data_IF_814871207312
#
_entry.id   IF_814871207312
#
_cell.length_a   1.000
_cell.length_b   1.000
_cell.length_c   1.000
_cell.angle_alpha   90.00
_cell.angle_beta   90.00
_cell.angle_gamma   90.00
#
_symmetry.space_group_name_H-M   'P 1'
#
loop_
_entity.id
_entity.type
_entity.pdbx_description
1 polymer ?
#
# COMPACT_ATOMS: atom_id res chain seq x y z
N UNK A 1 -64.00 38.94 -12.00
CA UNK A 1 -63.70 37.64 -12.33
C UNK A 1 -62.14 37.39 -11.85
N UNK A 2 -61.48 36.86 -10.55
CA UNK A 2 -60.48 36.62 -10.01
C UNK A 2 -60.17 35.21 -10.38
N UNK A 3 -59.16 35.14 -11.13
CA UNK A 3 -58.30 33.58 -11.93
C UNK A 3 -57.69 33.72 -10.48
N UNK A 4 -57.62 32.44 -9.90
CA UNK A 4 -56.35 32.07 -9.24
C UNK A 4 -55.50 31.06 -9.38
N UNK A 5 -54.46 31.47 -9.24
CA UNK A 5 -53.31 30.40 -9.77
C UNK A 5 -52.93 29.55 -8.91
N UNK A 6 -53.30 28.27 -8.75
CA UNK A 6 -52.55 27.21 -7.88
C UNK A 6 -51.21 27.26 -8.43
N UNK A 7 -50.32 27.22 -7.43
CA UNK A 7 -48.92 26.32 -7.75
C UNK A 7 -48.94 25.31 -7.19
N UNK A 8 -48.64 24.45 -8.12
CA UNK A 8 -48.34 22.89 -7.87
C UNK A 8 -46.65 23.14 -7.10
N UNK A 9 -46.72 22.72 -6.02
CA UNK A 9 -45.34 22.82 -5.77
C UNK A 9 -44.82 21.04 -5.57
N UNK A 10 -43.85 20.59 -6.55
CA UNK A 10 -43.13 19.74 -6.60
C UNK A 10 -42.43 19.21 -5.91
N UNK A 11 -42.47 18.62 -5.02
CA UNK A 11 -41.36 18.46 -4.26
C UNK A 11 -40.45 17.26 -4.84
N UNK A 12 -39.34 17.71 -5.38
CA UNK A 12 -38.05 16.88 -5.86
C UNK A 12 -37.27 16.08 -4.71
N UNK A 13 -37.61 14.93 -4.26
CA UNK A 13 -37.09 14.38 -2.97
C UNK A 13 -35.22 13.68 -3.92
N UNK A 14 -34.13 14.65 -3.55
CA UNK A 14 -33.21 14.38 -4.15
C UNK A 14 -32.57 13.36 -3.38
N UNK A 15 -32.88 11.48 -3.89
CA UNK A 15 -31.96 10.70 -2.73
C UNK A 15 -30.65 11.25 -3.58
N UNK A 16 -29.60 11.13 -2.59
CA UNK A 16 -28.19 11.37 -2.81
C UNK A 16 -28.00 9.75 -2.63
N UNK A 17 -27.48 9.07 -4.26
CA UNK A 17 -27.23 7.69 -4.47
C UNK A 17 -25.85 8.07 -3.17
N UNK A 18 -25.66 7.44 -1.94
CA UNK A 18 -24.26 7.53 -1.67
C UNK A 18 -23.72 6.18 -2.57
N UNK A 19 -22.79 6.23 -3.49
CA UNK A 19 -21.85 5.06 -3.85
C UNK A 19 -21.52 4.54 -2.66
N UNK A 20 -21.63 2.87 -2.65
CA UNK A 20 -20.76 2.04 -2.07
C UNK A 20 -19.31 1.83 -2.28
N UNK A 21 -18.30 1.82 -1.46
CA UNK A 21 -17.14 1.48 -1.77
C UNK A 21 -16.91 0.17 -2.33
N UNK A 22 -15.90 -0.17 -3.77
CA UNK A 22 -15.72 -0.83 -4.25
C UNK A 22 -14.99 -2.25 -3.28
N UNK A 23 -15.04 -3.56 -3.54
CA UNK A 23 -14.22 -4.66 -2.52
C UNK A 23 -13.10 -4.27 -3.31
N UNK A 24 -13.14 -4.54 -4.61
CA UNK A 24 -11.90 -4.68 -5.71
C UNK A 24 -10.78 -3.71 -6.16
N UNK A 25 -9.66 -3.30 -6.44
CA UNK A 25 -9.12 -2.65 -7.14
C UNK A 25 -10.03 -1.98 -7.89
N UNK A 26 -9.83 -0.10 -8.30
CA UNK A 26 -10.70 0.74 -9.13
C UNK A 26 -9.68 0.91 -9.91
N UNK A 27 -8.14 0.84 -10.57
CA UNK A 27 -7.56 1.67 -10.73
C UNK A 27 -5.91 1.04 -10.61
N UNK A 28 -5.25 1.17 -11.87
CA UNK A 28 -4.18 0.22 -11.76
C UNK A 28 -3.17 1.91 -12.00
N UNK A 29 -2.19 2.24 -11.09
CA UNK A 29 -1.08 3.03 -11.13
C UNK A 29 -0.12 3.00 -12.19
N UNK A 30 0.91 1.96 -11.85
CA UNK A 30 1.50 1.46 -12.68
C UNK A 30 1.86 0.49 -13.15
N UNK A 31 2.61 -0.16 -14.11
CA UNK A 31 2.64 -2.11 -14.32
C UNK A 31 3.80 -1.41 -15.14
N UNK A 32 5.39 -2.23 -14.20
CA UNK A 32 6.35 -2.27 -14.47
C UNK A 32 6.99 -3.50 -14.11
N UNK A 33 6.70 -4.88 -15.53
CA UNK A 33 7.17 -6.29 -15.15
C UNK A 33 8.55 -6.24 -15.24
N UNK A 34 9.23 -7.21 -14.97
CA UNK A 34 10.80 -7.04 -15.26
C UNK A 34 10.88 -8.41 -16.56
N UNK A 35 11.69 -8.58 -17.41
CA UNK A 35 11.66 -9.71 -17.95
C UNK A 35 11.07 -10.67 -17.88
N UNK A 36 11.06 -11.86 -18.71
CA UNK A 36 10.50 -13.03 -18.21
C UNK A 36 9.53 -13.62 -19.65
N UNK A 37 9.29 -15.33 -19.34
CA UNK A 37 9.02 -16.06 -20.89
C UNK A 37 7.44 -15.69 -21.17
N UNK A 38 6.34 -14.50 -20.41
CA UNK A 38 5.23 -14.63 -20.22
C UNK A 38 5.02 -12.84 -20.62
N UNK A 39 6.45 -12.07 -20.53
CA UNK A 39 6.28 -10.77 -21.41
C UNK A 39 6.15 -10.80 -22.54
N UNK A 40 5.19 -10.11 -23.41
CA UNK A 40 5.06 -9.72 -24.66
C UNK A 40 4.07 -11.06 -25.17
N UNK A 41 3.60 -11.56 -24.34
CA UNK A 41 3.43 -12.97 -25.13
C UNK A 41 1.84 -13.16 -24.47
N UNK A 42 1.54 -13.64 -23.10
CA UNK A 42 0.21 -13.29 -22.24
C UNK A 42 0.48 -11.77 -21.46
N UNK A 43 1.18 -11.34 -21.24
CA UNK A 43 1.57 -10.04 -20.44
C UNK A 43 2.30 -9.02 -20.70
N UNK A 44 1.77 -8.03 -20.92
CA UNK A 44 0.76 -8.01 -21.78
C UNK A 44 0.58 -8.75 -22.83
N UNK A 45 -0.27 -8.75 -24.17
CA UNK A 45 -0.50 -10.04 -25.52
C UNK A 45 0.43 -9.04 -26.57
N UNK A 46 1.01 -9.42 -27.50
CA UNK A 46 1.64 -8.63 -28.69
C UNK A 46 1.24 -7.18 -29.14
N UNK A 47 -0.22 -7.20 -29.04
CA UNK A 47 -0.85 -5.98 -29.91
C UNK A 47 -0.83 -4.74 -28.17
N UNK A 48 -1.21 -5.42 -27.48
CA UNK A 48 -0.42 -4.57 -26.16
C UNK A 48 0.51 -4.16 -25.28
N UNK A 49 1.47 -4.57 -26.44
CA UNK A 49 2.68 -4.37 -25.35
C UNK A 49 3.85 -3.42 -26.20
N UNK A 50 2.98 -2.66 -27.41
CA UNK A 50 3.75 -1.93 -27.86
C UNK A 50 4.30 -0.53 -26.85
N UNK A 51 2.91 0.40 -26.36
CA UNK A 51 3.38 1.53 -25.30
C UNK A 51 3.05 1.22 -24.23
N UNK A 52 3.67 2.01 -23.03
CA UNK A 52 3.18 2.35 -21.65
C UNK A 52 1.47 2.27 -21.68
N UNK A 53 0.74 3.05 -22.31
CA UNK A 53 -0.32 3.57 -22.06
C UNK A 53 -1.14 1.70 -22.50
N UNK A 54 -0.69 1.15 -23.21
CA UNK A 54 -1.52 -0.08 -23.69
C UNK A 54 -1.33 -1.13 -22.57
N UNK A 55 0.34 -1.01 -22.06
CA UNK A 55 0.80 -1.87 -21.27
C UNK A 55 -0.38 -1.75 -19.76
N UNK A 56 -0.26 -0.43 -19.75
CA UNK A 56 -1.05 0.04 -18.16
C UNK A 56 -2.34 -0.79 -18.61
N UNK A 57 -3.08 -0.41 -19.65
CA UNK A 57 -4.64 0.09 -20.01
C UNK A 57 -4.44 -1.79 -19.71
N UNK A 58 -3.97 -2.41 -20.53
CA UNK A 58 -3.74 -3.97 -20.06
C UNK A 58 -3.86 -4.79 -18.44
N UNK A 59 -3.11 -4.00 -17.98
CA UNK A 59 -3.22 -4.40 -16.45
C UNK A 59 -4.38 -3.96 -15.83
N UNK A 60 -4.99 -2.59 -16.02
CA UNK A 60 -6.33 -1.99 -15.45
C UNK A 60 -7.54 -2.91 -16.16
N UNK A 61 -7.60 -3.29 -17.28
CA UNK A 61 -8.68 -4.18 -18.04
C UNK A 61 -8.33 -5.63 -16.87
N UNK A 62 -7.40 -6.28 -16.64
CA UNK A 62 -7.26 -7.90 -15.67
C UNK A 62 -7.56 -7.32 -14.35
N UNK A 63 -6.78 -6.21 -13.77
CA UNK A 63 -6.71 -6.14 -11.91
C UNK A 63 -8.31 -5.38 -11.45
N UNK A 64 -8.77 -4.56 -12.96
CA UNK A 64 -10.60 -4.12 -11.90
C UNK A 64 -11.65 -4.84 -11.98
N UNK A 65 -11.97 -5.15 -10.80
CA UNK A 65 -13.19 -5.91 -10.60
C UNK A 65 -12.58 -7.46 -10.70
N UNK A 66 -11.25 -7.86 -10.52
CA UNK A 66 -10.46 -9.35 -10.72
C UNK A 66 -11.13 -9.90 -11.55
N UNK A 67 -11.09 -9.02 -13.04
CA UNK A 67 -11.40 -9.61 -14.51
C UNK A 67 -9.97 -10.42 -15.12
N UNK A 68 -9.16 -10.63 -14.71
CA UNK A 68 -8.19 -11.46 -15.31
C UNK A 68 -6.64 -11.36 -14.17
N UNK A 69 -5.79 -11.53 -15.22
CA UNK A 69 -4.80 -11.87 -14.37
C UNK A 69 -3.15 -11.16 -15.25
N UNK A 70 -2.20 -10.68 -14.67
CA UNK A 70 -0.99 -10.38 -14.96
C UNK A 70 0.02 -10.91 -14.61
N UNK A 71 0.95 -11.41 -14.99
CA UNK A 71 2.41 -11.91 -14.62
C UNK A 71 3.51 -10.54 -14.59
N UNK A 72 4.15 -10.47 -13.23
CA UNK A 72 5.04 -9.39 -12.73
C UNK A 72 6.33 -10.09 -13.40
N UNK A 73 6.96 -11.11 -14.37
CA UNK A 73 8.19 -11.43 -14.76
C UNK A 73 8.71 -11.34 -13.48
N UNK A 74 10.57 -11.59 -14.37
CA UNK A 74 11.69 -12.00 -13.11
C UNK A 74 11.19 -10.81 -11.41
N UNK A 75 12.03 -11.16 -10.74
CA UNK A 75 12.59 -10.41 -9.27
C UNK A 75 12.49 -9.06 -9.77
N UNK A 76 11.44 -8.81 -8.83
CA UNK A 76 11.43 -6.97 -8.96
C UNK A 76 10.22 -6.30 -9.88
N UNK A 77 10.09 -7.22 -10.90
CA UNK A 77 8.79 -6.41 -11.69
C UNK A 77 7.49 -6.16 -10.80
N UNK A 78 6.40 -5.71 -11.19
CA UNK A 78 5.70 -5.35 -9.73
C UNK A 78 4.75 -4.31 -10.66
N UNK A 79 3.59 -4.12 -10.22
CA UNK A 79 2.28 -3.19 -10.14
C UNK A 79 2.04 -2.97 -9.01
N UNK A 80 1.21 -1.23 -9.51
CA UNK A 80 0.99 -0.43 -8.06
C UNK A 80 -0.90 0.04 -8.53
N UNK A 81 -1.62 -0.25 -7.50
CA UNK A 81 -2.49 -0.30 -7.63
C UNK A 81 -3.45 0.51 -6.52
N UNK A 82 -4.59 1.55 -7.00
CA UNK A 82 -5.23 1.52 -6.00
C UNK A 82 -7.20 1.62 -5.82
N UNK A 83 -7.31 1.86 -4.36
CA UNK A 83 -9.27 1.77 -4.46
C UNK A 83 -9.93 3.01 -4.70
N UNK A 84 -11.00 3.30 -4.77
CA UNK A 84 -11.98 4.28 -5.10
C UNK A 84 -12.04 4.85 -3.28
N UNK A 85 -11.54 4.68 -2.66
CA UNK A 85 -11.35 5.01 -1.31
C UNK A 85 -9.63 4.02 -0.50
N UNK A 86 -9.79 4.77 0.78
CA UNK A 86 -8.66 4.26 1.55
C UNK A 86 -8.92 2.38 2.33
N UNK A 87 -8.26 2.05 2.34
CA UNK A 87 -8.53 1.03 3.03
C UNK A 87 -8.18 0.85 4.47
N UNK A 88 -8.94 0.70 5.12
CA UNK A 88 -8.53 0.70 6.76
C UNK A 88 -8.07 -0.02 7.54
N UNK A 89 -7.08 0.00 8.32
CA UNK A 89 -6.46 -0.88 9.08
C UNK A 89 -7.30 -1.21 9.96
N UNK A 90 -8.27 -2.38 10.07
CA UNK A 90 -9.16 -3.25 10.95
C UNK A 90 -8.15 -4.13 11.93
N UNK A 91 -7.80 -3.35 13.50
CA UNK A 91 -6.89 -4.03 14.32
C UNK A 91 -6.50 -5.51 14.34
N UNK A 92 -5.72 -6.17 14.47
CA UNK A 92 -5.55 -7.60 14.71
C UNK A 92 -7.07 -8.04 13.61
N UNK A 93 -7.46 -7.64 12.69
CA UNK A 93 -7.83 -8.53 11.21
C UNK A 93 -7.22 -8.54 10.04
N UNK A 94 -7.55 -9.24 9.76
CA UNK A 94 -7.19 -9.32 8.07
C UNK A 94 -7.48 -7.83 6.62
N UNK A 95 -6.86 -7.28 6.62
CA UNK A 95 -7.74 -5.70 5.83
C UNK A 95 -7.88 -6.02 4.54
N UNK A 96 -7.07 -7.31 4.01
CA UNK A 96 -7.44 -7.32 2.46
C UNK A 96 -6.63 -8.73 1.81
N UNK A 97 -7.32 -9.32 0.96
CA UNK A 97 -7.01 -10.99 0.42
C UNK A 97 -6.38 -10.25 -1.05
N UNK A 98 -5.10 -10.91 -1.03
CA UNK A 98 -4.94 -10.92 -2.83
C UNK A 98 -4.57 -12.41 -2.86
N UNK A 99 -4.94 -12.07 -4.66
CA UNK A 99 -5.31 -13.20 -5.60
C UNK A 99 -4.18 -13.46 -6.67
N UNK A 100 -4.15 -14.89 -6.72
CA UNK A 100 -2.58 -14.71 -7.77
C UNK A 100 -3.59 -16.43 -8.74
N UNK A 101 -2.75 -17.07 -8.94
CA UNK A 101 -2.87 -18.22 -9.62
C UNK A 101 -2.80 -19.56 -9.19
N UNK A 102 -1.48 -19.28 -7.65
CA UNK A 102 -1.00 -20.36 -7.11
C UNK A 102 -1.72 -21.39 -7.01
N UNK A 103 -0.95 -22.66 -6.42
CA UNK A 103 -1.63 -24.26 -6.48
C UNK A 103 -0.74 -24.53 -5.89
N UNK A 104 -0.66 -26.18 -4.95
CA UNK A 104 0.19 -26.58 -4.21
C UNK A 104 1.33 -27.56 -5.33
N UNK A 105 2.41 -26.78 -4.05
CA UNK A 105 3.81 -26.80 -5.08
C UNK A 105 3.83 -25.88 -6.33
N UNK A 106 3.04 -24.75 -6.55
CA UNK A 106 3.69 -23.59 -7.32
C UNK A 106 3.07 -22.26 -7.04
N UNK A 107 4.37 -22.09 -5.78
CA UNK A 107 4.15 -20.75 -5.34
C UNK A 107 5.03 -19.91 -6.14
N UNK A 108 4.63 -18.56 -6.67
CA UNK A 108 5.58 -17.73 -6.92
C UNK A 108 5.29 -16.38 -6.49
N UNK A 109 6.28 -16.19 -5.08
CA UNK A 109 5.12 -15.66 -3.87
C UNK A 109 5.44 -14.05 -4.15
N UNK A 110 4.56 -12.96 -4.15
CA UNK A 110 5.06 -11.50 -4.72
C UNK A 110 5.38 -10.57 -3.06
N UNK A 111 6.06 -9.91 -2.88
CA UNK A 111 6.00 -9.02 -1.89
C UNK A 111 4.98 -7.82 -1.90
N UNK A 112 3.99 -7.69 -0.88
CA UNK A 112 3.45 -6.35 -1.10
C UNK A 112 3.76 -5.26 0.46
N UNK A 113 4.07 -3.86 -0.56
CA UNK A 113 4.18 -2.75 -0.02
C UNK A 113 3.05 -1.80 -0.14
N UNK A 114 2.91 -1.22 0.91
CA UNK A 114 2.02 -0.32 0.95
C UNK A 114 2.08 0.99 1.35
N UNK A 115 1.19 2.17 1.14
CA UNK A 115 1.19 3.67 0.80
C UNK A 115 0.15 4.37 1.43
N UNK A 116 0.07 5.62 2.14
CA UNK A 116 -0.02 6.46 1.77
C UNK A 116 -0.48 7.45 0.99
N UNK A 117 -1.90 8.12 0.66
CA UNK A 117 -1.94 8.86 -0.14
C UNK A 117 -1.90 10.44 0.87
N UNK A 118 -0.91 10.48 1.49
CA UNK A 118 -0.94 11.96 2.58
C UNK A 118 -1.42 13.30 2.08
N UNK A 119 -1.04 14.14 0.63
CA UNK A 119 -1.75 14.65 0.50
C UNK A 119 -2.91 14.89 -0.67
N UNK A 120 -3.65 13.57 -0.66
CA UNK A 120 -4.92 13.57 -1.00
C UNK A 120 -5.04 13.79 -2.81
N UNK A 121 -3.55 13.32 -3.60
CA UNK A 121 -3.74 13.81 -4.80
C UNK A 121 -4.02 12.78 -5.74
N UNK A 122 -4.28 11.41 -5.66
CA UNK A 122 -4.93 10.38 -5.73
C UNK A 122 -3.91 9.48 -6.47
N UNK A 123 -2.36 10.05 -6.35
CA UNK A 123 -1.24 9.06 -6.63
C UNK A 123 -0.27 8.96 -5.63
N UNK A 124 0.42 7.56 -5.68
CA UNK A 124 1.89 7.96 -4.73
C UNK A 124 2.96 9.08 -5.02
N UNK A 125 3.23 9.56 -4.45
CA UNK A 125 4.45 10.73 -4.61
C UNK A 125 5.65 10.25 -3.77
N UNK A 126 6.83 10.62 -4.49
CA UNK A 126 8.04 10.13 -4.08
C UNK A 126 8.68 10.50 -2.75
N UNK A 127 8.17 11.50 -1.78
CA UNK A 127 8.14 11.42 -0.80
C UNK A 127 7.07 11.15 0.46
N UNK A 128 6.09 10.19 -0.30
CA UNK A 128 5.30 9.27 0.51
C UNK A 128 6.10 8.12 1.14
N UNK A 129 6.20 7.28 2.21
CA UNK A 129 7.08 6.33 2.55
C UNK A 129 6.18 5.08 2.30
N UNK A 130 6.67 3.90 1.58
CA UNK A 130 6.36 2.78 1.57
C UNK A 130 6.78 2.01 2.45
N UNK A 131 5.88 1.11 2.63
CA UNK A 131 5.97 0.37 4.14
C UNK A 131 6.06 -1.16 3.43
N UNK A 132 6.72 -2.12 3.60
CA UNK A 132 6.70 -3.49 3.43
C UNK A 132 5.38 -4.45 4.49
N UNK A 133 4.77 -4.80 3.63
CA UNK A 133 3.71 -5.82 5.12
C UNK A 133 4.99 -7.14 5.43
N UNK A 134 5.50 -7.40 6.53
CA UNK A 134 6.21 -8.46 6.83
C UNK A 134 5.81 -9.63 6.73
N UNK A 135 6.22 -10.49 5.79
CA UNK A 135 5.22 -12.24 5.28
C UNK A 135 6.59 -12.57 6.55
N UNK A 136 5.83 -13.95 6.30
CA UNK A 136 6.51 -15.16 7.49
C UNK A 136 8.08 -15.50 7.23
N UNK A 137 8.58 -15.17 6.12
CA UNK A 137 10.01 -15.47 5.57
C UNK A 137 10.63 -14.17 5.35
N UNK A 138 10.60 -12.67 5.66
CA UNK A 138 11.05 -11.48 6.25
C UNK A 138 11.89 -11.91 6.84
N UNK A 139 12.28 -12.46 7.98
CA UNK A 139 13.36 -12.57 9.42
C UNK A 139 13.90 -13.97 8.75
N UNK A 140 13.96 -14.40 7.62
CA UNK A 140 14.78 -15.56 7.37
C UNK A 140 16.29 -15.16 6.78
N UNK A 141 17.10 -15.66 7.37
CA UNK A 141 18.38 -15.41 6.99
C UNK A 141 18.95 -15.28 5.54
N UNK A 142 18.10 -15.85 4.71
CA UNK A 142 18.75 -16.08 3.15
C UNK A 142 17.64 -14.88 2.73
N UNK A 143 16.67 -14.19 3.51
CA UNK A 143 16.16 -13.16 2.75
C UNK A 143 17.06 -12.03 2.84
N UNK A 144 16.71 -11.79 1.31
CA UNK A 144 18.09 -9.81 1.26
C UNK A 144 16.87 -8.86 1.17
N UNK A 145 16.98 -7.63 2.19
CA UNK A 145 16.93 -6.88 1.77
C UNK A 145 17.78 -5.72 1.50
N UNK A 146 16.85 -4.65 0.89
CA UNK A 146 17.50 -3.52 -0.42
C UNK A 146 18.20 -4.38 -1.56
N UNK A 147 18.22 -4.85 -1.82
CA UNK A 147 18.43 -6.24 -3.59
C UNK A 147 18.18 -5.23 -4.15
N UNK A 148 18.97 -4.93 -5.12
CA UNK A 148 18.97 -4.48 -6.56
C UNK A 148 19.62 -5.00 -7.32
N UNK A 149 19.04 -5.56 -8.40
CA UNK A 149 19.07 -5.73 -9.91
C UNK A 149 18.78 -4.92 -11.16
N UNK A 150 19.89 -5.26 -11.79
CA UNK A 150 19.66 -4.79 -13.04
C UNK A 150 19.64 -5.67 -13.95
N UNK A 151 18.97 -5.51 -15.10
CA UNK A 151 18.48 -6.53 -16.28
C UNK A 151 18.75 -5.65 -17.52
N UNK A 152 19.50 -6.43 -18.34
CA UNK A 152 20.38 -5.99 -19.72
C UNK A 152 19.70 -6.44 -21.08
N UNK A 153 18.75 -5.28 -21.41
CA UNK A 153 18.75 -5.57 -22.64
C UNK A 153 19.83 -6.68 -24.20
N UNK A 154 19.22 -7.82 -24.78
CA UNK A 154 20.11 -8.31 -25.56
C UNK A 154 20.27 -7.27 -26.33
N UNK A 155 21.38 -7.47 -27.03
CA UNK A 155 22.62 -6.89 -28.55
C UNK A 155 22.69 -9.01 -28.91
N UNK A 156 22.01 -8.27 -30.60
CA UNK A 156 20.63 -7.94 -30.91
C UNK A 156 19.55 -8.28 -30.16
N UNK A 157 19.07 -7.46 -30.02
CA UNK A 157 17.67 -7.82 -29.54
C UNK A 157 16.53 -8.30 -30.52
N UNK A 158 15.35 -9.28 -29.82
CA UNK A 158 14.35 -9.94 -30.91
C UNK A 158 14.79 -11.47 -31.28
N UNK A 159 15.86 -11.63 -31.01
CA UNK A 159 16.48 -13.05 -31.77
C UNK A 159 16.37 -14.14 -30.50
N UNK A 160 15.45 -13.26 -30.23
CA UNK A 160 14.98 -15.12 -28.98
C UNK A 160 16.43 -15.49 -27.70
N UNK A 161 16.99 -14.64 -27.25
CA UNK A 161 18.20 -14.57 -26.81
C UNK A 161 17.89 -14.58 -25.36
N UNK A 162 18.50 -15.02 -24.02
CA UNK A 162 18.08 -15.00 -23.19
C UNK A 162 18.63 -13.43 -22.54
N UNK A 163 18.20 -12.87 -21.30
CA UNK A 163 18.04 -11.72 -20.77
C UNK A 163 19.02 -11.82 -19.88
N UNK A 164 20.38 -11.23 -19.66
CA UNK A 164 21.36 -10.73 -18.73
C UNK A 164 21.10 -10.28 -17.31
N UNK A 165 21.41 -10.34 -16.51
CA UNK A 165 21.46 -9.43 -15.36
C UNK A 165 22.72 -9.40 -14.07
N UNK A 166 22.66 -8.28 -13.38
CA UNK A 166 23.25 -8.49 -12.02
C UNK A 166 22.73 -7.53 -11.48
N UNK A 167 23.69 -8.20 -10.09
CA UNK A 167 22.64 -7.63 -8.38
C UNK A 167 23.80 -6.70 -7.87
N UNK A 168 23.56 -5.84 -6.80
CA UNK A 168 24.34 -5.56 -5.65
C UNK A 168 24.90 -6.57 -4.75
N UNK A 169 24.89 -7.81 -5.25
CA UNK A 169 25.43 -8.85 -4.28
C UNK A 169 26.82 -9.27 -5.25
N UNK A 170 27.36 -8.84 -5.86
CA UNK A 170 28.12 -9.37 -7.42
C UNK A 170 27.96 -10.20 -7.96
N UNK A 171 26.73 -10.26 -7.95
CA UNK A 171 26.40 -11.94 -8.98
C UNK A 171 25.88 -11.58 -10.02
N UNK A 172 26.05 -12.61 -10.71
CA UNK A 172 25.46 -12.57 -12.40
C UNK A 172 24.42 -13.71 -13.08
N UNK A 173 23.90 -13.87 -13.98
CA UNK A 173 23.48 -14.42 -14.56
C UNK A 173 22.20 -14.40 -15.93
N UNK A 174 21.26 -15.03 -16.06
CA UNK A 174 20.27 -14.95 -17.23
C UNK A 174 18.67 -15.63 -16.93
N UNK A 175 18.20 -14.53 -17.69
CA UNK A 175 17.10 -15.10 -17.56
C UNK A 175 16.53 -15.78 -18.86
N UNK A 176 16.54 -17.44 -18.99
CA UNK A 176 16.27 -18.41 -19.81
C UNK A 176 14.77 -17.79 -20.94
N UNK A 177 15.21 -17.92 -22.09
CA UNK A 177 14.35 -17.24 -22.97
C UNK A 177 13.56 -19.00 -23.91
N UNK A 178 12.22 -18.77 -22.88
CA UNK A 178 11.67 -20.19 -22.88
C UNK A 178 9.74 -20.16 -23.57
N UNK A 179 10.00 -18.62 -24.73
CA UNK A 179 8.78 -17.94 -25.19
C UNK A 179 8.44 -18.20 -26.80
N UNK A 180 7.69 -17.86 -27.44
CA UNK A 180 7.06 -18.31 -28.65
C UNK A 180 8.14 -16.48 -29.19
N UNK A 181 7.76 -15.44 -28.49
CA UNK A 181 8.32 -14.14 -29.01
C UNK A 181 9.39 -14.39 -29.35
N UNK A 182 9.85 -12.55 -30.14
CA UNK A 182 11.08 -12.42 -29.95
C UNK A 182 11.71 -12.09 -29.28
N UNK A 183 11.49 -11.38 -28.04
CA UNK A 183 12.52 -10.89 -27.07
C UNK A 183 11.50 -11.19 -25.68
N UNK A 184 11.95 -11.67 -24.53
CA UNK A 184 11.35 -11.10 -23.11
C UNK A 184 11.54 -10.08 -22.50
N UNK A 185 12.11 -8.68 -23.18
CA UNK A 185 12.62 -7.54 -22.31
C UNK A 185 11.26 -7.10 -22.89
N UNK A 186 10.76 -6.12 -21.85
CA UNK A 186 9.58 -5.44 -22.18
C UNK A 186 9.68 -4.52 -23.29
N UNK A 187 8.78 -4.45 -24.16
CA UNK A 187 8.72 -4.17 -25.34
C UNK A 187 8.98 -2.42 -25.42
N UNK A 188 7.99 -1.91 -24.76
CA UNK A 188 7.55 -0.71 -23.90
C UNK A 188 8.93 0.19 -23.75
N UNK A 189 9.29 -0.30 -22.82
CA UNK A 189 10.51 0.04 -21.89
C UNK A 189 11.78 0.33 -23.29
N UNK A 190 12.15 1.90 -23.34
CA UNK A 190 12.79 2.21 -24.47
C UNK A 190 14.76 2.19 -23.90
N UNK A 191 14.95 2.07 -22.52
CA UNK A 191 16.51 1.89 -22.22
C UNK A 191 16.65 0.60 -22.46
N UNK A 192 17.53 -0.09 -22.07
CA UNK A 192 18.80 -0.98 -22.34
C UNK A 192 18.89 -1.65 -21.39
N UNK A 193 18.87 -0.55 -20.02
CA UNK A 193 18.61 -1.69 -18.35
C UNK A 193 17.48 -1.42 -17.57
N UNK A 194 17.17 -2.52 -17.22
CA UNK A 194 16.08 -2.47 -16.11
C UNK A 194 15.94 -2.04 -14.90
N UNK A 195 16.46 -1.83 -14.01
CA UNK A 195 17.16 -1.72 -12.36
C UNK A 195 15.67 -1.84 -11.48
N UNK A 196 15.66 -2.67 -10.79
CA UNK A 196 14.38 -3.06 -9.94
C UNK A 196 14.77 -3.27 -8.25
N UNK A 197 14.36 -2.48 -6.87
CA UNK A 197 15.01 -2.76 -6.04
C UNK A 197 13.64 -3.06 -4.86
N UNK A 198 14.10 -4.11 -4.17
CA UNK A 198 13.08 -4.42 -2.86
C UNK A 198 13.95 -5.39 -2.11
N UNK A 199 13.01 -6.61 -1.60
CA UNK A 199 13.34 -7.71 -0.56
C UNK A 199 13.23 -8.67 -1.69
N UNK A 200 14.29 -9.11 -1.79
CA UNK A 200 14.54 -10.55 -2.64
C UNK A 200 14.40 -11.95 -1.13
N UNK A 201 13.57 -12.79 -1.41
CA UNK A 201 12.83 -14.06 -1.00
C UNK A 201 13.66 -15.01 -1.03
N UNK A 202 13.96 -15.79 -0.22
CA UNK A 202 14.73 -17.00 -0.22
C UNK A 202 14.28 -18.09 -1.59
N UNK A 203 15.09 -18.60 -2.41
CA UNK A 203 14.70 -19.41 -3.21
C UNK A 203 14.09 -20.86 -2.68
N UNK A 204 13.25 -21.21 -3.58
CA UNK A 204 12.37 -22.53 -2.67
C UNK A 204 12.26 -23.60 -3.58
N UNK A 205 12.28 -23.12 -5.09
CA UNK A 205 12.49 -24.69 -6.22
C UNK A 205 13.58 -25.51 -5.96
N UNK A 206 12.75 -26.88 -5.93
CA UNK A 206 13.32 -27.80 -5.86
C UNK A 206 12.95 -29.04 -7.00
N UNK A 207 13.63 -29.80 -6.95
CA UNK A 207 13.54 -31.21 -8.00
C UNK A 207 13.53 -32.33 -7.11
N UNK A 208 12.22 -32.89 -7.17
CA UNK A 208 11.80 -34.24 -6.33
C UNK A 208 10.73 -35.38 -7.36
N UNK A 209 11.75 -36.11 -8.41
CA UNK A 209 10.62 -36.32 -9.76
C UNK A 209 10.55 -35.31 -10.70
N UNK A 210 9.31 -34.01 -10.09
CA UNK A 210 9.01 -33.32 -10.80
C UNK A 210 9.88 -31.87 -10.08
N UNK A 211 9.51 -30.81 -10.61
CA UNK A 211 10.04 -29.30 -9.80
C UNK A 211 8.91 -29.11 -9.59
N UNK A 212 8.84 -28.49 -7.93
CA UNK A 212 8.25 -28.27 -6.63
C UNK A 212 8.89 -26.67 -6.37
N UNK A 213 7.88 -26.33 -6.14
CA UNK A 213 8.29 -24.66 -5.76
C UNK A 213 6.85 -24.39 -4.83
N UNK A 214 7.07 -24.90 -3.76
CA UNK A 214 6.94 -24.58 -2.12
C UNK A 214 6.57 -23.32 -1.93
N UNK A 215 4.99 -23.13 -1.17
CA UNK A 215 4.81 -22.12 -0.27
C UNK A 215 5.29 -22.13 0.94
N UNK A 216 5.82 -20.11 0.93
CA UNK A 216 5.32 -19.80 2.09
C UNK A 216 4.67 -19.83 3.08
N UNK A 217 4.88 -19.81 4.72
CA UNK A 217 3.41 -19.54 5.15
C UNK A 217 2.52 -19.11 5.43
N UNK A 218 2.69 -17.27 5.12
CA UNK A 218 1.65 -16.82 4.93
C UNK A 218 2.37 -15.48 4.47
N UNK A 219 1.84 -14.26 4.22
CA UNK A 219 1.56 -12.78 3.89
C UNK A 219 2.55 -12.34 2.12
N UNK A 220 2.58 -13.36 1.52
CA UNK A 220 2.89 -13.02 -0.60
C UNK A 220 1.50 -13.59 -0.48
N UNK A 221 1.82 -12.34 -2.02
CA UNK A 221 0.89 -12.59 -3.02
C UNK A 221 1.16 -14.10 -4.16
N UNK A 222 -0.11 -14.74 -4.85
CA UNK A 222 0.51 -15.74 -5.13
C UNK A 222 1.21 -17.15 -4.76
N UNK A 223 1.24 -17.22 -3.77
CA UNK A 223 1.90 -18.50 -2.46
C UNK A 223 0.81 -19.69 -2.28
N UNK A 224 -0.09 -19.11 -2.23
CA UNK A 224 -1.48 -20.23 -1.37
C UNK A 224 -2.37 -20.23 -2.73
N UNK A 225 -3.22 -21.07 -2.74
CA UNK A 225 -4.22 -21.41 -3.37
C UNK A 225 -5.01 -20.29 -2.82
N UNK A 226 -5.88 -19.64 -4.24
CA UNK A 226 -6.93 -18.34 -3.73
C UNK A 226 -8.08 -18.76 -2.60
N UNK A 227 -8.47 -20.36 -2.38
CA UNK A 227 -9.35 -21.19 -2.02
C UNK A 227 -9.15 -21.49 -0.07
N UNK A 228 -7.84 -21.13 -0.06
CA UNK A 228 -7.01 -21.57 1.30
C UNK A 228 -7.62 -20.41 1.85
N UNK A 229 -7.34 -20.85 3.12
CA UNK A 229 -7.93 -20.19 4.67
C UNK A 229 -7.33 -18.63 4.59
N UNK A 230 -8.09 -17.36 5.23
CA UNK A 230 -7.47 -16.49 5.23
C UNK A 230 -6.07 -16.30 5.60
N UNK A 231 -5.61 -17.42 6.66
CA UNK A 231 -4.38 -17.05 7.44
C UNK A 231 -3.38 -17.36 6.36
N UNK A 232 -3.40 -17.87 5.43
CA UNK A 232 -2.72 -18.24 3.95
C UNK A 232 -2.40 -17.07 2.47
N UNK A 233 -4.06 -16.56 2.87
CA UNK A 233 -3.90 -15.92 1.88
C UNK A 233 -4.49 -13.66 1.82
N UNK A 234 -4.85 -13.74 2.97
CA UNK A 234 -4.77 -12.48 4.10
C UNK A 234 -3.70 -11.98 4.15
N UNK A 235 -4.15 -10.54 4.23
CA UNK A 235 -2.54 -9.58 4.23
C UNK A 235 -3.15 -8.60 5.76
N UNK A 236 -2.44 -8.23 7.00
CA UNK A 236 -2.80 -7.49 7.97
C UNK A 236 -1.99 -6.16 7.63
N UNK A 237 -2.40 -4.43 7.58
CA UNK A 237 -1.79 -3.82 7.69
C UNK A 237 -1.06 -3.50 9.10
N UNK A 238 -1.05 -4.47 9.78
CA UNK A 238 -0.69 -4.73 10.89
C UNK A 238 0.79 -4.91 10.96
N UNK A 239 1.10 -5.68 9.57
CA UNK A 239 2.41 -6.43 9.60
C UNK A 239 3.75 -5.06 8.75
N UNK A 240 3.11 -4.09 8.73
CA UNK A 240 4.17 -2.86 8.11
C UNK A 240 4.99 -2.48 8.36
N UNK A 241 6.42 -2.80 7.95
CA UNK A 241 7.33 -2.49 8.93
C UNK A 241 8.10 -1.06 8.19
N UNK A 242 9.03 -0.24 8.30
CA UNK A 242 9.85 0.81 7.95
C UNK A 242 10.88 0.08 7.04
N UNK A 243 11.92 1.16 6.31
CA UNK A 243 13.29 0.63 5.76
C UNK A 243 14.07 -0.23 6.66
N UNK A 244 13.91 -0.20 8.03
CA UNK A 244 15.05 -0.61 9.06
C UNK A 244 14.18 -1.82 9.81
N UNK A 245 12.92 -2.24 9.35
CA UNK A 245 12.24 -3.28 9.69
C UNK A 245 11.46 -2.95 10.96
N UNK A 246 10.74 -1.78 11.90
CA UNK A 246 10.15 -1.13 12.74
C UNK A 246 8.78 -1.41 12.23
N UNK A 247 8.23 -2.19 13.17
CA UNK A 247 6.97 -2.19 13.09
C UNK A 247 5.92 -0.73 12.78
N UNK A 248 5.38 -0.47 12.05
CA UNK A 248 4.66 1.19 11.74
C UNK A 248 3.06 0.60 12.11
N UNK A 249 2.78 1.51 12.65
CA UNK A 249 1.35 1.80 12.46
C UNK A 249 0.66 2.56 11.67
N UNK A 250 0.01 1.85 11.03
CA UNK A 250 -0.88 2.65 9.87
C UNK A 250 -2.42 2.53 10.15
N UNK A 251 -2.86 4.16 10.11
CA UNK A 251 -4.22 3.59 10.24
C UNK A 251 -4.92 3.36 9.15
N UNK A 252 -4.53 3.49 8.11
CA UNK A 252 -5.40 2.91 6.66
C UNK A 252 -3.86 2.95 5.34
N UNK A 253 -4.11 2.34 3.98
CA UNK A 253 -3.55 2.85 2.93
C UNK A 253 -4.64 3.08 1.90
N UNK A 254 -3.57 3.59 0.57
CA UNK A 254 -4.13 4.42 -0.21
C UNK A 254 -3.72 3.53 -1.65
N UNK A 255 -2.37 2.77 -1.64
CA UNK A 255 -1.71 2.25 -2.41
C UNK A 255 -0.98 0.89 -2.22
N UNK A 256 -1.37 0.06 -3.13
CA UNK A 256 -0.40 -1.66 -2.77
C UNK A 256 0.21 -1.74 -4.06
N UNK A 257 1.51 -1.78 -3.77
CA UNK A 257 2.96 -2.55 -4.76
C UNK A 257 2.49 -3.81 -4.58
N UNK A 258 2.52 -4.65 -5.48
CA UNK A 258 3.47 -5.92 -5.56
C UNK A 258 4.19 -6.17 -6.33
N UNK A 259 5.29 -6.77 -5.72
CA UNK A 259 6.49 -6.89 -6.74
C UNK A 259 6.90 -8.58 -6.47
N UNK A 260 7.50 -9.38 -7.77
CA UNK A 260 8.15 -10.64 -7.75
C UNK A 260 8.99 -10.95 -6.77
N UNK A 261 8.97 -12.03 -5.61
CA UNK A 261 10.11 -11.54 -4.61
C UNK A 261 11.57 -12.87 -4.67
N UNK A 262 11.29 -13.59 -5.75
CA UNK A 262 12.23 -14.45 -5.89
C UNK A 262 13.15 -14.24 -6.84
N UNK A 263 14.73 -14.56 -6.95
CA UNK A 263 15.21 -14.74 -8.43
C UNK A 263 15.59 -16.13 -8.75
N UNK A 264 15.15 -16.89 -8.94
CA UNK A 264 15.07 -18.52 -9.59
C UNK A 264 14.64 -18.62 -10.84
N UNK A 265 15.95 -19.81 -11.47
CA UNK A 265 15.29 -20.52 -12.52
C UNK A 265 15.10 -21.92 -12.56
N UNK A 266 13.50 -22.17 -12.22
CA UNK A 266 12.91 -23.65 -11.93
C UNK A 266 12.91 -24.39 -13.62
N UNK A 267 14.13 -24.78 -13.70
CA UNK A 267 14.23 -25.63 -14.91
C UNK A 267 13.72 -25.49 -15.80
N UNK A 268 12.90 -26.35 -16.66
CA UNK A 268 11.57 -26.44 -17.57
C UNK A 268 10.34 -25.44 -17.26
N UNK A 269 9.90 -24.98 -15.61
CA UNK A 269 9.17 -23.80 -15.57
C UNK A 269 9.74 -22.55 -16.02
N UNK A 270 11.06 -22.14 -16.02
CA UNK A 270 11.52 -21.06 -15.65
C UNK A 270 11.73 -20.42 -15.08
N UNK A 271 11.98 -18.55 -15.60
CA UNK A 271 12.02 -17.88 -14.22
C UNK A 271 10.50 -18.12 -13.04
N UNK A 272 10.36 -17.91 -12.15
CA UNK A 272 9.81 -17.41 -10.96
C UNK A 272 9.10 -16.35 -11.34
N UNK A 273 7.93 -16.18 -11.68
CA UNK A 273 7.15 -14.69 -12.17
C UNK A 273 5.41 -14.88 -10.90
N UNK A 274 5.54 -13.56 -10.08
CA UNK A 274 4.18 -13.33 -9.12
C UNK A 274 3.15 -13.20 -10.24
N UNK A 275 1.99 -14.46 -10.25
CA UNK A 275 1.12 -13.54 -10.90
C UNK A 275 -0.18 -13.00 -9.78
N UNK A 276 -0.75 -11.52 -10.51
CA UNK A 276 -1.83 -10.63 -9.51
C UNK A 276 -3.57 -11.10 -10.44
N UNK A 277 -3.66 -11.45 -10.09
CA UNK A 277 -5.25 -11.45 -10.27
C UNK A 277 -6.05 -10.00 -9.40
N UNK A 278 -5.57 -9.86 -8.54
CA UNK A 278 -6.53 -8.27 -8.00
C UNK A 278 -6.47 -8.08 -6.43
N UNK A 279 -7.28 -7.77 -6.15
CA UNK A 279 -6.84 -7.31 -4.19
C UNK A 279 -8.48 -7.04 -3.96
N UNK A 280 -9.07 -8.05 -3.00
CA UNK A 280 -10.24 -7.75 -2.11
C UNK A 280 -10.07 -7.13 -1.19
N UNK A 281 -10.39 -5.56 -0.72
CA UNK A 281 -11.47 -5.44 0.80
C UNK A 281 -11.88 -6.41 1.30
N UNK A 282 -11.79 -6.44 2.72
CA UNK A 282 -12.45 -7.72 3.32
C UNK A 282 -13.34 -6.59 4.06
N UNK A 283 -13.01 -5.30 4.37
CA UNK A 283 -14.22 -4.12 5.02
C UNK A 283 -13.93 -2.63 4.09
N UNK A 284 -14.45 -2.82 3.08
CA UNK A 284 -14.60 -1.54 2.59
C UNK A 284 -15.85 -0.64 2.62
N UNK A 285 -16.42 -0.95 3.98
CA UNK A 285 -17.84 -0.21 4.76
C UNK A 285 -16.70 0.31 5.70
N UNK A 286 -15.82 -0.09 5.96
CA UNK A 286 -15.12 0.68 6.92
C UNK A 286 -14.43 1.92 7.58
N UNK A 287 -14.82 2.74 8.09
CA UNK A 287 -15.00 4.01 8.35
C UNK A 287 -13.36 3.94 9.05
N UNK A 288 -12.74 5.05 8.67
CA UNK A 288 -11.23 5.26 9.51
C UNK A 288 -12.61 5.80 10.96
N UNK A 289 -11.97 5.06 11.89
CA UNK A 289 -12.33 5.40 13.36
C UNK A 289 -11.91 6.91 13.37
N UNK A 290 -12.02 8.00 13.23
CA UNK A 290 -11.64 9.58 13.80
C UNK A 290 -11.27 8.54 15.10
N UNK A 291 -9.71 8.58 15.48
CA UNK A 291 -9.49 9.29 16.87
C UNK A 291 -9.99 10.43 17.11
N UNK A 292 -11.48 9.91 17.83
CA UNK A 292 -12.15 10.52 18.71
C UNK A 292 -11.21 10.26 19.99
N UNK A 293 -10.46 10.55 20.14
CA UNK A 293 -9.97 10.38 21.32
C UNK A 293 -10.75 9.57 22.68
N UNK A 294 -10.87 8.50 22.31
CA UNK A 294 -11.28 7.62 23.27
C UNK A 294 -10.98 8.06 24.59
N UNK A 295 -11.40 9.08 25.51
CA UNK A 295 -11.13 9.80 26.56
C UNK A 295 -10.18 11.05 26.22
N UNK A 296 -10.38 12.08 25.58
CA UNK A 296 -10.59 13.31 26.12
C UNK A 296 -11.29 13.72 26.65
N UNK A 297 -11.61 13.72 28.19
CA UNK A 297 -12.60 14.61 28.52
C UNK A 297 -12.16 16.15 27.98
N UNK A 298 -13.30 16.64 28.06
CA UNK A 298 -12.75 18.21 27.73
C UNK A 298 -12.95 18.94 29.11
N UNK A 299 -11.81 19.76 29.41
CA UNK A 299 -12.18 20.81 30.74
C UNK A 299 -12.67 21.82 30.69
N UNK A 300 -13.47 21.90 31.29
CA UNK A 300 -14.32 23.40 31.38
C UNK A 300 -13.26 24.95 31.68
N UNK A 301 -13.14 24.95 30.31
CA UNK A 301 -12.33 26.27 30.04
C UNK A 301 -13.15 27.77 29.80
N UNK A 302 -12.01 28.70 29.91
CA UNK A 302 -12.47 29.61 29.34
C UNK A 302 -11.06 31.10 29.22
N UNK A 303 -11.23 31.89 28.36
CA UNK A 303 -10.44 32.86 28.42
C UNK A 303 -11.01 34.16 28.73
N UNK A 304 -10.14 34.56 29.24
CA UNK A 304 -10.72 36.38 29.83
C UNK A 304 -9.16 37.32 30.27
N UNK A 305 -9.61 38.36 29.34
CA UNK A 305 -8.04 39.43 29.03
C UNK A 305 -6.96 38.61 28.77
N UNK A 306 -6.73 37.90 28.17
CA UNK A 306 -5.52 37.07 27.77
C UNK A 306 -5.29 36.18 28.73
N UNK A 307 -5.82 35.72 29.72
CA UNK A 307 -5.51 34.54 30.80
C UNK A 307 -7.10 33.74 29.97
N UNK A 308 -6.29 32.26 30.12
CA UNK A 308 -7.20 31.16 30.31
C UNK A 308 -7.17 30.16 31.40
N UNK A 309 -8.32 29.91 31.72
CA UNK A 309 -8.22 29.60 32.89
C UNK A 309 -9.18 27.93 32.89
N UNK A 310 -8.81 27.16 33.81
CA UNK A 310 -9.28 25.49 33.78
C UNK A 310 -10.54 25.75 35.18
N UNK A 311 -11.66 25.62 35.15
CA UNK A 311 -12.80 25.23 36.02
C UNK A 311 -12.83 23.71 36.18
N UNK A 312 -13.34 23.76 37.77
CA UNK A 312 -14.05 22.35 38.44
C UNK A 312 -12.79 21.01 38.30
N UNK A 313 -11.68 20.88 38.48
CA UNK A 313 -10.59 20.03 38.42
C UNK A 313 -9.19 20.89 38.83
N UNK A 314 -8.23 20.00 39.80
CA UNK A 314 -7.19 20.67 40.36
C UNK A 314 -6.58 19.94 39.19
N UNK A 315 -5.65 21.44 38.90
CA UNK A 315 -4.55 20.97 37.41
C UNK A 315 -2.79 20.96 38.26
N UNK A 316 -2.51 19.80 37.57
CA UNK A 316 -1.05 19.78 37.89
C UNK A 316 -0.22 20.01 36.38
N UNK A 317 -0.87 20.26 35.67
CA UNK A 317 0.06 21.25 34.17
C UNK A 317 -1.08 21.27 32.88
N UNK A 318 -0.48 22.47 32.67
CA UNK A 318 -1.19 22.96 31.70
C UNK A 318 0.15 23.20 30.36
N UNK A 319 -0.12 22.75 29.38
CA UNK A 319 0.68 22.76 28.24
C UNK A 319 0.43 23.78 27.12
N UNK A 320 0.39 24.63 26.04
CA UNK A 320 0.11 25.62 25.12
C UNK A 320 0.43 25.01 24.14
N UNK A 321 0.25 24.66 22.97
CA UNK A 321 1.16 24.37 21.41
C UNK A 321 0.80 25.37 20.76
N UNK A 322 1.14 25.59 19.27
CA UNK A 322 0.59 26.07 18.19
C UNK A 322 0.31 25.01 17.80
N UNK A 323 -0.52 25.50 16.33
CA UNK A 323 -0.91 24.67 15.28
C UNK A 323 -0.15 23.53 14.73
N UNK A 324 1.13 24.45 14.54
CA UNK A 324 2.58 23.76 14.06
C UNK A 324 2.75 22.06 15.28
N UNK A 325 2.04 22.05 16.34
CA UNK A 325 2.78 21.43 17.37
C UNK A 325 3.63 21.38 18.37
N UNK A 326 4.27 22.84 17.95
CA UNK A 326 5.31 23.26 19.29
C UNK A 326 4.75 23.92 20.14
N UNK A 327 5.51 23.45 21.24
CA UNK A 327 5.07 23.70 22.97
C UNK A 327 5.71 25.06 22.85
N UNK A 328 4.90 26.23 23.20
CA UNK A 328 4.94 27.43 22.97
C UNK A 328 4.93 27.77 24.84
N UNK A 329 4.15 27.39 25.71
CA UNK A 329 4.05 27.27 26.76
C UNK A 329 3.82 26.42 27.69
N UNK A 330 4.23 26.39 29.25
CA UNK A 330 4.23 25.31 30.47
C UNK A 330 3.79 26.06 31.71
N UNK A 331 3.05 25.45 32.18
CA UNK A 331 2.35 25.90 33.39
C UNK A 331 2.54 24.79 34.30
N UNK A 332 2.60 24.37 35.68
CA UNK A 332 2.85 23.76 36.65
C UNK A 332 1.97 24.09 37.94
N UNK A 333 0.94 23.00 38.46
CA UNK A 333 0.29 23.19 39.61
C UNK A 333 -0.80 24.47 40.02
N UNK A 334 -1.06 25.11 38.59
CA UNK A 334 -1.89 26.65 38.17
C UNK A 334 -2.88 25.73 37.59
N UNK A 335 -4.44 25.90 38.00
CA UNK A 335 -5.55 26.36 36.86
C UNK A 335 -5.70 27.79 35.83
N UNK A 336 -4.64 28.65 35.64
CA UNK A 336 -4.61 29.34 34.50
C UNK A 336 -3.04 29.49 34.47
N UNK A 337 -2.99 30.23 32.48
CA UNK A 337 -2.05 30.48 31.65
C UNK A 337 -2.52 31.85 31.05
N UNK A 338 -1.14 33.08 31.20
CA UNK A 338 -1.49 34.00 30.68
C UNK A 338 -0.90 33.72 28.96
N UNK A 339 -1.39 33.91 28.48
CA UNK A 339 -1.35 33.96 26.59
C UNK A 339 -0.93 35.35 25.96
N UNK A 340 -0.83 36.16 26.84
CA UNK A 340 -0.85 37.80 26.16
C UNK A 340 0.56 38.14 25.63
N UNK A 341 1.32 37.19 25.99
CA UNK A 341 2.50 37.33 25.62
C UNK A 341 2.56 35.95 24.24
N UNK A 342 1.72 35.70 23.64
CA UNK A 342 1.67 34.61 22.59
C UNK A 342 1.07 35.41 21.56
N UNK A 343 1.66 35.27 20.25
CA UNK A 343 0.80 35.74 18.72
C UNK A 343 -0.74 35.43 18.83
N UNK A 344 -1.12 36.32 18.41
CA UNK A 344 -3.06 35.78 18.34
C UNK A 344 -3.23 34.69 17.00
N UNK A 345 -3.93 33.95 17.75
CA UNK A 345 -3.96 32.50 16.64
C UNK A 345 -4.67 31.29 17.60
N UNK A 346 -5.02 30.16 16.78
CA UNK A 346 -5.26 29.50 17.61
C UNK A 346 -3.91 28.20 18.19
N UNK A 347 -4.76 27.95 19.17
CA UNK A 347 -3.45 26.85 19.97
C UNK A 347 -4.27 25.54 20.74
N UNK A 348 -3.33 24.86 20.88
CA UNK A 348 -3.77 23.40 21.73
C UNK A 348 -3.79 23.36 23.20
N UNK A 349 -4.32 23.24 23.92
CA UNK A 349 -4.31 23.36 25.50
C UNK A 349 -4.26 21.89 25.77
N UNK A 350 -3.24 21.18 26.42
CA UNK A 350 -2.72 19.89 27.36
C UNK A 350 -2.91 20.16 28.62
N UNK A 351 -4.19 19.53 29.48
CA UNK A 351 -4.21 19.81 30.77
C UNK A 351 -3.98 18.61 31.60
N UNK A 352 -3.28 18.48 32.43
CA UNK A 352 -3.21 17.74 33.01
C UNK A 352 -3.53 17.36 34.52
N UNK A 353 -4.12 16.38 35.29
CA UNK A 353 -5.12 16.61 36.39
C UNK A 353 -4.26 15.78 37.60
N UNK A 354 -4.45 15.23 38.83
CA UNK A 354 -3.60 14.48 39.80
C UNK A 354 -3.66 13.47 40.21
N UNK A 355 -4.72 12.65 38.92
CA UNK A 355 -4.73 11.71 38.69
C UNK A 355 -4.05 11.13 37.56
N UNK A 356 -3.54 12.28 37.09
CA UNK A 356 -2.38 12.25 35.47
C UNK A 356 -3.11 11.67 34.57
N UNK A 357 -4.56 11.83 34.49
CA UNK A 357 -5.43 12.39 33.31
C UNK A 357 -5.23 13.50 32.48
N UNK A 358 -5.21 13.21 31.28
CA UNK A 358 -4.83 14.50 29.92
C UNK A 358 -6.28 14.86 29.44
N UNK A 359 -6.43 16.30 29.21
CA UNK A 359 -7.29 16.83 29.08
C UNK A 359 -6.89 17.80 27.69
N UNK A 360 -7.81 18.10 26.48
CA UNK A 360 -7.35 18.48 25.40
C UNK A 360 -8.28 19.44 24.98
N UNK A 361 -8.37 20.88 24.78
CA UNK A 361 -8.93 21.91 24.41
C UNK A 361 -8.17 22.80 23.44
N UNK A 362 -9.35 23.48 22.23
CA UNK A 362 -9.00 24.24 21.97
C UNK A 362 -9.02 25.46 21.90
N UNK A 363 -8.55 26.84 21.67
CA UNK A 363 -8.64 27.85 22.57
C UNK A 363 -7.92 28.78 21.38
N UNK A 364 -8.41 30.13 21.33
CA UNK A 364 -8.51 31.07 20.35
C UNK A 364 -7.99 32.41 21.32
N UNK A 365 -6.41 33.29 21.55
CA UNK A 365 -5.76 34.05 22.02
C UNK A 365 -6.43 35.33 21.38
#
# INVERSE_FOLDING_TARGET
MKKIFTIFSMIMLCVALFSENSPTISRVIEYRPAPGQHINRLFPPPDMSDTPENALKFANEKLVGNAGIIGLGAFGGYVIVGFDHSIVNVKGEYDFKALGNAFQNSAEPGIVMVCQDLNKNGKPDENEPWYELAGSDYYHPETIKNYEITYYRPEPDGQKSAIRWTDNQENEGTIKHMGSQSTMYPLWISDNTLTFKGTKLRNTAYKDGMIKLPAFDWGYVDNHSNSEDIEKTGFKIDWAVDDKGNSVDLAYIDFIKIHTGQLQEAGWLGETSTEVKGIIDLHPDAVLSSVEPTNYHEATIFVSKGVLWVKEMEVTLINLYNIQGALVKQVQNTASVSMNDLPKGVYIVEITDDMNSKYFNKVTN
#
